data_IF_573746279037
#
_entry.id   IF_573746279037
#
_cell.length_a   1.000
_cell.length_b   1.000
_cell.length_c   1.000
_cell.angle_alpha   90.00
_cell.angle_beta   90.00
_cell.angle_gamma   90.00
#
_symmetry.space_group_name_H-M   'P 1'
#
loop_
_entity.id
_entity.type
_entity.pdbx_description
1 polymer ?
#
# COMPACT_ATOMS: atom_id res chain seq x y z
N UNK A 1 -14.06 9.92 2.07
CA UNK A 1 -13.72 8.94 1.51
C UNK A 1 -13.22 7.64 2.76
N UNK A 2 -13.63 6.46 3.34
CA UNK A 2 -13.30 5.95 3.95
C UNK A 2 -12.03 5.18 3.96
N UNK A 3 -10.68 5.97 4.06
CA UNK A 3 -9.38 5.67 3.68
C UNK A 3 -9.46 3.77 4.19
N UNK A 4 -9.44 3.30 5.38
CA UNK A 4 -9.32 1.53 5.58
C UNK A 4 -9.88 1.13 4.78
N UNK A 5 -11.02 1.33 4.56
CA UNK A 5 -11.89 0.36 3.22
C UNK A 5 -11.30 0.75 2.14
N UNK A 6 -10.80 1.45 1.48
CA UNK A 6 -10.01 2.01 0.46
C UNK A 6 -8.72 0.77 0.62
N UNK A 7 -7.73 1.12 1.50
CA UNK A 7 -6.70 0.28 1.58
C UNK A 7 -6.92 -1.29 1.86
N UNK A 8 -8.51 -1.84 2.62
CA UNK A 8 -8.50 -3.24 2.36
C UNK A 8 -8.72 -3.54 1.14
N UNK A 9 -9.03 -2.80 0.00
CA UNK A 9 -9.67 -3.06 -1.41
C UNK A 9 -8.06 -3.13 -2.34
N UNK A 10 -7.31 -2.32 -2.12
CA UNK A 10 -5.97 -2.24 -2.48
C UNK A 10 -5.32 -3.37 -2.05
N UNK A 11 -5.12 -3.41 -0.82
CA UNK A 11 -4.21 -5.22 -0.34
C UNK A 11 -4.59 -6.28 -0.86
N UNK A 12 -6.32 -6.19 -0.73
CA UNK A 12 -6.50 -7.79 -1.44
C UNK A 12 -6.49 -8.02 -2.98
N UNK A 13 -6.01 -6.95 -3.76
CA UNK A 13 -5.65 -6.70 -4.90
C UNK A 13 -3.92 -7.21 -5.21
N UNK A 14 -3.18 -6.37 -3.96
CA UNK A 14 -1.86 -6.61 -3.85
C UNK A 14 -1.64 -8.16 -3.64
N UNK A 15 -2.86 -8.76 -2.96
CA UNK A 15 -2.33 -10.62 -2.59
C UNK A 15 -2.31 -11.11 -3.22
N UNK A 16 -3.47 -11.25 -4.44
CA UNK A 16 -3.45 -11.48 -5.34
C UNK A 16 -2.12 -11.81 -6.51
N UNK A 17 -1.53 -10.38 -6.32
CA UNK A 17 -0.86 -10.17 -7.29
C UNK A 17 0.87 -10.51 -6.62
N UNK A 18 1.20 -10.56 -5.68
CA UNK A 18 2.13 -11.11 -4.92
C UNK A 18 2.32 -12.42 -4.38
N UNK A 19 3.34 -13.28 -4.32
CA UNK A 19 3.79 -14.26 -3.85
C UNK A 19 3.09 -14.42 -1.94
N UNK A 20 2.33 -15.03 -1.80
CA UNK A 20 2.00 -15.00 0.00
C UNK A 20 2.64 -14.40 0.80
N UNK A 21 4.35 -14.90 1.07
CA UNK A 21 5.12 -14.95 1.80
C UNK A 21 5.58 -13.46 1.42
N UNK A 22 5.71 -12.50 0.70
CA UNK A 22 5.76 -11.41 -0.05
C UNK A 22 4.50 -10.73 0.97
N UNK A 23 3.68 -10.74 0.48
CA UNK A 23 2.45 -10.18 0.98
C UNK A 23 2.43 -9.70 2.59
N UNK A 24 2.35 -11.31 3.25
CA UNK A 24 2.53 -11.32 4.87
C UNK A 24 3.66 -10.43 5.17
N UNK A 25 5.20 -10.77 4.68
CA UNK A 25 6.02 -10.13 5.34
C UNK A 25 6.55 -8.92 5.25
N UNK A 26 5.45 -8.32 4.00
CA UNK A 26 5.93 -6.43 3.52
C UNK A 26 4.67 -6.00 3.40
N UNK A 27 3.53 -6.09 2.54
CA UNK A 27 2.55 -5.61 3.12
C UNK A 27 1.62 -5.54 3.69
N UNK A 28 0.82 -6.50 4.45
CA UNK A 28 0.15 -6.96 5.55
C UNK A 28 0.75 -5.51 6.74
N UNK A 29 1.95 -5.36 6.82
CA UNK A 29 2.15 -4.73 8.35
C UNK A 29 2.13 -3.61 7.75
N UNK A 30 1.72 -2.98 6.51
CA UNK A 30 1.54 -1.71 6.66
C UNK A 30 0.44 -1.31 7.10
N UNK A 31 0.09 0.06 7.54
CA UNK A 31 -0.93 0.45 8.35
C UNK A 31 -1.82 1.50 7.67
N UNK A 32 -2.70 1.77 7.18
CA UNK A 32 -3.15 3.25 6.62
C UNK A 32 -3.58 4.07 7.72
N UNK A 33 -3.13 5.62 7.28
CA UNK A 33 -3.07 6.64 8.21
C UNK A 33 -4.26 7.76 7.86
N UNK A 34 -4.58 7.79 6.23
CA UNK A 34 -5.22 8.57 5.66
C UNK A 34 -4.81 9.07 4.53
N UNK A 35 -5.54 9.99 4.01
CA UNK A 35 -5.25 10.78 2.74
C UNK A 35 -5.70 12.08 2.86
N UNK A 36 -4.40 12.94 2.40
CA UNK A 36 -4.61 14.44 2.39
C UNK A 36 -3.89 14.65 1.16
N UNK A 37 -4.84 15.85 0.15
CA UNK A 37 -3.94 16.24 -1.03
C UNK A 37 -4.16 15.02 -1.84
N UNK A 38 -4.98 14.40 -2.45
CA UNK A 38 -4.75 13.10 -2.87
C UNK A 38 -3.74 12.31 -2.77
N UNK A 39 -2.85 12.28 -1.75
CA UNK A 39 -1.79 11.84 -0.87
C UNK A 39 -2.23 10.43 -0.03
N UNK A 40 -2.03 9.36 -0.35
CA UNK A 40 -2.82 7.73 0.46
C UNK A 40 -1.05 7.82 1.39
N UNK A 41 -1.50 8.13 2.57
CA UNK A 41 -0.69 7.82 3.45
C UNK A 41 -0.50 6.78 4.20
N UNK A 42 0.80 5.97 4.05
CA UNK A 42 0.72 4.59 4.66
C UNK A 42 1.98 4.35 5.85
N UNK A 43 1.61 3.36 6.68
CA UNK A 43 3.07 3.83 8.27
C UNK A 43 3.46 2.15 7.69
N UNK A 44 4.46 2.16 7.64
CA UNK A 44 5.42 0.74 8.02
C UNK A 44 5.75 0.83 9.41
N UNK A 45 5.91 -0.35 9.70
CA UNK A 45 6.31 -0.73 11.26
C UNK A 45 7.60 -0.36 11.65
N UNK A 46 8.76 -0.24 10.92
CA UNK A 46 9.44 0.24 11.38
C UNK A 46 10.48 1.10 10.27
N UNK A 47 12.20 1.19 10.09
CA UNK A 47 12.55 1.85 9.36
C UNK A 47 13.06 0.68 8.68
N UNK A 48 13.25 -0.49 8.48
CA UNK A 48 13.89 -1.77 7.68
C UNK A 48 12.91 -2.20 6.72
N UNK A 49 11.72 -2.20 6.99
CA UNK A 49 10.27 -2.25 6.29
C UNK A 49 9.98 -1.32 5.31
N UNK A 50 10.32 0.42 6.29
CA UNK A 50 9.70 0.73 5.11
C UNK A 50 10.89 1.14 3.80
N UNK A 51 12.54 0.95 4.08
CA UNK A 51 13.42 0.80 3.12
C UNK A 51 13.11 -0.22 1.86
N UNK A 52 12.86 -1.26 2.82
CA UNK A 52 12.81 -2.47 2.09
C UNK A 52 11.41 -2.36 1.24
N UNK A 53 10.33 -1.74 1.60
CA UNK A 53 9.13 -1.33 0.74
C UNK A 53 9.32 -0.72 -0.66
N UNK A 54 9.32 0.69 -0.20
CA UNK A 54 10.10 1.84 -0.99
C UNK A 54 11.28 1.11 -2.58
N UNK A 55 12.29 0.22 -1.83
CA UNK A 55 12.69 0.04 -2.79
C UNK A 55 12.26 -1.33 -3.77
N UNK A 56 11.74 -1.79 -2.86
CA UNK A 56 10.94 -3.38 -3.89
C UNK A 56 9.29 -3.11 -4.77
N UNK A 57 8.59 -2.31 -3.68
CA UNK A 57 7.22 -2.65 -4.19
C UNK A 57 6.43 -1.44 -4.26
N UNK A 58 7.02 -0.28 -4.27
CA UNK A 58 6.32 1.26 -4.21
C UNK A 58 5.80 1.32 -5.50
N UNK A 59 6.16 0.63 -6.48
CA UNK A 59 5.54 0.77 -8.04
C UNK A 59 4.07 0.22 -7.93
N UNK A 60 4.47 -0.81 -7.52
CA UNK A 60 3.13 -1.82 -7.74
C UNK A 60 2.03 -1.37 -6.42
N UNK A 61 2.16 -0.95 -5.60
CA UNK A 61 1.35 -0.45 -4.31
C UNK A 61 0.64 0.93 -5.27
N UNK A 62 1.47 1.71 -5.60
CA UNK A 62 1.23 2.64 -6.50
C UNK A 62 0.06 2.36 -7.49
N UNK A 63 0.13 1.57 -8.43
CA UNK A 63 -0.10 0.96 -9.72
C UNK A 63 -1.62 0.64 -9.11
N UNK A 64 -1.49 0.03 -8.10
CA UNK A 64 -3.00 -0.55 -7.72
C UNK A 64 -3.99 0.63 -6.70
N UNK A 65 -2.80 1.68 -6.12
CA UNK A 65 -3.74 2.94 -6.18
C UNK A 65 -4.33 3.74 -6.88
N UNK A 66 -3.91 3.76 -7.99
CA UNK A 66 -4.27 4.23 -9.05
C UNK A 66 -5.37 3.64 -10.01
N UNK A 67 -5.61 2.08 -9.78
CA UNK A 67 -5.76 1.44 -10.59
C UNK A 67 -7.55 1.94 -9.90
N UNK A 68 -7.63 1.99 -8.49
CA UNK A 68 -8.85 2.71 -7.78
C UNK A 68 -8.99 3.85 -7.79
N UNK A 69 -8.51 4.87 -8.13
CA UNK A 69 -8.67 6.63 -8.05
C UNK A 69 -7.11 6.58 -8.71
N UNK A 70 -7.36 7.18 -10.08
CA UNK A 70 -5.72 8.11 -10.56
C UNK A 70 -5.27 8.94 -10.19
N UNK A 71 -6.12 9.43 -9.26
CA UNK A 71 -5.65 10.94 -8.91
C UNK A 71 -4.71 11.03 -7.53
N UNK A 72 -4.82 9.58 -6.93
CA UNK A 72 -4.23 9.12 -5.68
C UNK A 72 -2.44 8.90 -5.92
N UNK A 73 -1.54 9.54 -5.16
CA UNK A 73 -0.12 9.28 -4.87
C UNK A 73 0.70 8.43 -3.83
N UNK A 74 1.54 7.98 -3.19
CA UNK A 74 1.48 7.66 -2.35
C UNK A 74 2.65 8.79 -1.68
#
# INVERSE_FOLDING_TARGET
MDYKNFWLIVAEDLKKTLPDHAYEAWIETLSPVGITNDIFILEAPNQFAYDWIINNYQDIILSSLKEQDEKLQL
#
